data_IF_516413300364
#
_entry.id   IF_516413300364
#
_cell.length_a   1.000
_cell.length_b   1.000
_cell.length_c   1.000
_cell.angle_alpha   90.00
_cell.angle_beta   90.00
_cell.angle_gamma   90.00
#
_symmetry.space_group_name_H-M   'P 1'
#
loop_
_entity.id
_entity.type
_entity.pdbx_description
1 polymer ?
#
# COMPACT_ATOMS: atom_id res chain seq x y z
N UNK A 1 -35.42 23.01 14.22
CA UNK A 1 -35.54 21.28 13.97
C UNK A 1 -34.59 21.10 12.71
N UNK A 2 -33.21 20.39 12.97
CA UNK A 2 -32.45 20.16 11.88
C UNK A 2 -33.04 18.58 11.50
N UNK A 3 -33.27 18.95 9.61
CA UNK A 3 -32.86 17.21 9.02
C UNK A 3 -32.01 17.30 7.73
N UNK A 4 -30.91 16.07 7.62
CA UNK A 4 -30.22 15.28 7.24
C UNK A 4 -30.59 16.20 5.55
N UNK A 5 -28.97 16.18 5.18
CA UNK A 5 -27.95 15.37 4.81
C UNK A 5 -27.98 14.14 3.29
N UNK A 6 -27.15 14.10 2.38
CA UNK A 6 -27.13 13.22 1.39
C UNK A 6 -28.14 12.77 0.21
N UNK A 7 -27.79 12.84 -1.12
CA UNK A 7 -26.37 12.93 -1.91
C UNK A 7 -26.60 12.61 -3.12
N UNK A 8 -26.50 14.02 -3.81
CA UNK A 8 -25.34 13.65 -5.17
C UNK A 8 -26.06 12.65 -6.31
N UNK A 9 -26.81 13.21 -7.29
CA UNK A 9 -27.21 12.75 -8.43
C UNK A 9 -26.00 13.17 -9.63
N UNK A 10 -26.05 12.06 -10.29
CA UNK A 10 -25.08 11.75 -11.39
C UNK A 10 -24.59 12.74 -12.18
N UNK A 11 -23.34 13.36 -12.58
CA UNK A 11 -23.01 14.10 -13.62
C UNK A 11 -21.58 13.52 -13.96
N UNK A 12 -21.17 12.72 -14.94
CA UNK A 12 -20.28 12.29 -15.72
C UNK A 12 -19.30 13.24 -16.08
N UNK A 13 -18.50 13.54 -15.61
CA UNK A 13 -17.27 14.86 -16.29
C UNK A 13 -16.66 14.01 -17.69
N UNK A 14 -16.24 14.57 -18.68
CA UNK A 14 -15.44 14.79 -19.67
C UNK A 14 -14.23 14.61 -19.45
N UNK A 15 -13.17 13.91 -19.64
CA UNK A 15 -11.72 13.80 -20.13
C UNK A 15 -11.30 14.90 -21.02
N UNK A 16 -9.86 15.64 -20.44
CA UNK A 16 -9.43 16.57 -21.46
C UNK A 16 -8.53 16.32 -22.16
N UNK A 17 -8.58 16.41 -23.26
CA UNK A 17 -8.07 15.90 -24.55
C UNK A 17 -6.35 16.37 -24.86
N UNK A 18 -5.33 15.73 -25.01
CA UNK A 18 -4.02 16.14 -25.00
C UNK A 18 -3.51 17.48 -25.60
N UNK A 19 -2.79 17.83 -24.96
CA UNK A 19 -1.71 19.21 -25.35
C UNK A 19 -0.34 18.41 -25.14
N UNK A 20 0.18 18.81 -26.52
CA UNK A 20 0.99 18.64 -27.28
C UNK A 20 2.60 19.70 -27.24
N UNK A 21 3.20 19.21 -26.52
CA UNK A 21 4.72 20.04 -25.88
C UNK A 21 5.66 19.76 -27.39
N UNK A 22 5.93 20.86 -27.54
CA UNK A 22 6.92 21.19 -28.85
C UNK A 22 8.38 20.54 -29.00
N UNK A 23 8.72 19.90 -29.81
CA UNK A 23 9.83 18.82 -30.50
C UNK A 23 11.01 19.87 -30.38
N UNK A 24 11.88 20.58 -30.00
CA UNK A 24 13.40 20.68 -30.40
C UNK A 24 14.55 20.60 -28.87
N UNK A 25 14.76 19.37 -29.49
CA UNK A 25 16.52 19.07 -29.51
C UNK A 25 16.83 18.00 -29.44
N UNK A 26 16.80 17.59 -30.70
CA UNK A 26 17.66 16.09 -31.27
C UNK A 26 18.94 16.65 -31.73
N UNK A 27 19.89 15.37 -30.99
CA UNK A 27 21.46 15.31 -31.56
C UNK A 27 22.20 15.82 -30.46
N UNK A 28 22.96 15.18 -29.75
CA UNK A 28 24.15 13.96 -30.03
C UNK A 28 24.27 13.35 -28.87
N UNK A 29 24.34 12.18 -28.58
CA UNK A 29 26.08 11.06 -29.09
C UNK A 29 25.27 9.63 -28.93
N UNK A 30 25.03 8.93 -30.07
CA UNK A 30 24.97 7.63 -29.37
C UNK A 30 26.50 7.05 -28.64
N UNK A 31 26.65 6.29 -27.64
CA UNK A 31 27.57 5.92 -26.95
C UNK A 31 27.52 4.27 -27.21
N UNK A 32 28.15 3.22 -27.71
CA UNK A 32 28.11 2.13 -27.80
C UNK A 32 28.36 1.39 -26.37
N UNK A 33 27.65 0.70 -25.46
CA UNK A 33 27.82 -0.15 -24.66
C UNK A 33 28.24 0.46 -22.86
N UNK A 34 27.29 -0.01 -22.24
CA UNK A 34 27.47 -1.52 -20.95
C UNK A 34 26.43 -0.81 -19.90
N UNK A 35 25.69 -2.14 -19.90
CA UNK A 35 24.93 -2.34 -18.77
C UNK A 35 25.31 -2.26 -17.80
N UNK A 36 24.77 -1.46 -16.67
CA UNK A 36 24.76 -1.41 -15.31
C UNK A 36 23.29 -0.58 -15.15
N UNK A 37 22.00 -1.48 -15.18
CA UNK A 37 20.46 -0.91 -14.49
C UNK A 37 20.69 -0.17 -13.02
N UNK A 38 20.83 0.84 -12.89
CA UNK A 38 20.66 1.68 -11.88
C UNK A 38 19.67 2.56 -12.18
N UNK A 39 19.11 2.50 -12.69
CA UNK A 39 17.34 3.42 -12.53
C UNK A 39 17.30 3.40 -11.48
N UNK A 40 16.59 4.15 -10.41
CA UNK A 40 16.38 3.74 -9.24
C UNK A 40 14.56 3.04 -8.89
N UNK A 41 15.19 1.81 -8.87
CA UNK A 41 14.02 0.89 -8.77
C UNK A 41 13.77 1.45 -6.98
N UNK A 42 12.49 2.33 -6.95
CA UNK A 42 11.59 2.09 -5.97
C UNK A 42 11.54 0.57 -5.54
N UNK A 43 11.83 -0.35 -5.33
CA UNK A 43 11.31 -1.28 -5.34
C UNK A 43 10.32 -1.23 -4.30
N UNK A 44 9.25 -1.09 -4.45
CA UNK A 44 8.05 -1.94 -3.56
C UNK A 44 8.53 -2.47 -2.40
N UNK A 45 7.93 -2.26 -1.68
CA UNK A 45 8.62 -3.00 -0.09
C UNK A 45 6.91 -4.03 -0.46
N UNK A 46 7.25 -4.98 -1.23
CA UNK A 46 6.14 -6.21 -1.82
C UNK A 46 6.35 -7.22 -0.68
N UNK A 47 5.08 -7.73 -0.08
CA UNK A 47 5.12 -8.71 0.73
C UNK A 47 4.09 -10.00 0.03
N UNK A 48 3.91 -10.89 0.79
CA UNK A 48 3.18 -12.36 0.32
C UNK A 48 2.16 -12.01 1.02
N UNK A 49 2.56 -11.55 2.19
CA UNK A 49 0.94 -11.01 3.49
C UNK A 49 1.16 -10.19 3.74
N UNK A 50 -0.38 -9.16 3.95
CA UNK A 50 -0.71 -8.51 5.07
C UNK A 50 -1.82 -8.46 5.83
N UNK A 51 -1.85 -8.11 6.92
CA UNK A 51 -3.03 -7.48 7.81
C UNK A 51 -2.97 -6.74 8.23
N UNK A 52 -4.59 -5.90 8.46
CA UNK A 52 -5.02 -4.64 9.12
C UNK A 52 -4.92 -4.95 10.81
N UNK A 53 -4.36 -3.79 11.47
CA UNK A 53 -4.19 -3.76 12.77
C UNK A 53 -4.78 -2.95 13.49
N UNK A 54 -5.27 -3.18 14.63
CA UNK A 54 -5.69 -2.16 15.69
C UNK A 54 -4.86 -2.32 17.23
N UNK A 55 -5.89 -1.45 18.35
CA UNK A 55 -4.56 -2.01 19.93
C UNK A 55 -3.82 -2.00 19.72
N UNK A 56 -2.84 -0.76 18.50
CA UNK A 56 -1.16 -0.43 18.48
C UNK A 56 -0.60 0.25 19.77
N UNK A 57 -0.02 -0.86 20.72
CA UNK A 57 0.92 -0.23 21.90
C UNK A 57 2.17 -0.71 21.75
N UNK A 58 3.10 0.00 22.23
CA UNK A 58 4.30 0.32 22.55
C UNK A 58 4.68 -0.25 23.40
N UNK A 59 4.87 -0.60 24.41
CA UNK A 59 5.24 -0.78 25.67
C UNK A 59 6.78 -1.40 25.86
N UNK A 60 7.55 -0.03 27.14
CA UNK A 60 9.28 -0.86 27.02
C UNK A 60 8.79 -2.31 27.73
N UNK A 61 9.04 -3.36 27.35
CA UNK A 61 9.31 -4.60 28.40
C UNK A 61 11.23 -4.65 28.44
N UNK A 62 11.27 -4.27 29.58
CA UNK A 62 12.84 -4.58 30.22
C UNK A 62 13.54 -3.56 30.73
N UNK A 63 14.07 -3.43 31.57
CA UNK A 63 14.98 -2.48 31.59
C UNK A 63 15.13 -2.81 33.80
N UNK A 64 15.98 -3.33 34.34
CA UNK A 64 16.83 -3.15 35.28
C UNK A 64 17.78 -2.40 36.06
N UNK A 65 18.12 -1.84 37.29
CA UNK A 65 18.58 -0.71 37.53
C UNK A 65 20.38 -1.18 37.09
N UNK A 66 20.25 -2.74 36.66
CA UNK A 66 21.83 -2.81 36.39
C UNK A 66 21.96 -3.31 35.07
N UNK A 67 20.64 -3.55 34.33
CA UNK A 67 20.96 -3.77 32.45
C UNK A 67 20.06 -2.82 31.49
N UNK A 68 20.30 -1.81 30.72
CA UNK A 68 19.21 -0.19 30.36
C UNK A 68 18.82 -1.34 29.03
N UNK A 69 18.74 -2.65 28.77
CA UNK A 69 17.55 -3.10 27.54
C UNK A 69 16.50 -3.06 27.73
N UNK A 70 16.33 -1.66 26.60
CA UNK A 70 14.40 -1.77 26.36
C UNK A 70 14.36 -2.35 25.42
N UNK A 71 13.58 -3.25 25.49
CA UNK A 71 13.02 -4.31 24.40
C UNK A 71 11.58 -3.67 23.63
N UNK A 72 11.23 -3.24 22.52
CA UNK A 72 10.30 -2.45 22.26
C UNK A 72 8.98 -4.15 21.70
N UNK A 73 8.23 -4.39 22.55
CA UNK A 73 7.04 -5.24 21.66
C UNK A 73 6.07 -4.19 21.62
N UNK A 74 6.33 -4.94 20.21
CA UNK A 74 4.68 -4.15 18.98
C UNK A 74 3.90 -5.07 20.35
N UNK A 75 2.71 -4.74 20.64
CA UNK A 75 1.60 -5.44 20.79
C UNK A 75 0.54 -4.64 19.96
N UNK A 76 -0.12 -5.39 19.19
CA UNK A 76 -1.33 -5.09 18.32
C UNK A 76 -2.31 -6.34 18.36
N UNK A 77 -3.64 -5.97 17.75
CA UNK A 77 -4.67 -7.27 17.42
C UNK A 77 -4.54 -7.12 16.34
N UNK A 78 -4.91 -8.30 15.31
CA UNK A 78 -5.37 -7.97 13.99
C UNK A 78 -7.15 -7.85 13.63
N UNK A 79 -7.07 -6.80 13.14
CA UNK A 79 -8.68 -6.36 12.71
C UNK A 79 -8.78 -7.67 11.44
N UNK A 80 -9.82 -8.60 11.97
CA UNK A 80 -10.14 -9.29 10.81
C UNK A 80 -10.94 -8.56 9.62
N UNK A 81 -11.72 -8.06 10.11
CA UNK A 81 -12.98 -7.42 9.25
C UNK A 81 -12.08 -6.04 8.62
N UNK A 82 -11.42 -5.20 9.00
CA UNK A 82 -10.41 -3.96 8.24
C UNK A 82 -9.75 -4.85 6.88
N UNK A 83 -8.89 -6.23 7.07
CA UNK A 83 -8.20 -7.00 6.46
C UNK A 83 -8.93 -7.51 5.48
N UNK A 84 -10.16 -8.31 5.87
CA UNK A 84 -10.48 -8.53 4.69
C UNK A 84 -11.07 -7.53 3.75
N UNK A 85 -11.98 -6.12 3.91
CA UNK A 85 -11.63 -4.82 3.52
C UNK A 85 -10.40 -4.18 2.40
N UNK A 86 -9.29 -4.23 3.31
CA UNK A 86 -8.49 -4.03 2.28
C UNK A 86 -8.14 -4.90 1.49
N UNK A 87 -8.02 -6.51 1.50
CA UNK A 87 -7.81 -7.66 0.71
C UNK A 87 -8.59 -7.26 -0.61
N UNK A 88 -9.74 -6.92 -0.29
CA UNK A 88 -10.75 -7.06 -1.27
C UNK A 88 -10.65 -5.53 -2.09
N UNK A 89 -10.37 -4.65 -1.83
CA UNK A 89 -9.65 -3.74 -2.65
C UNK A 89 -8.41 -3.53 -3.12
N UNK A 90 -7.44 -4.42 -2.59
CA UNK A 90 -6.25 -5.15 -3.54
C UNK A 90 -6.70 -6.06 -4.83
N UNK A 91 -7.18 -7.07 -4.58
CA UNK A 91 -7.79 -7.88 -5.34
C UNK A 91 -8.83 -6.87 -7.00
N UNK A 92 -9.33 -5.98 -6.21
CA UNK A 92 -9.94 -5.13 -7.56
C UNK A 92 -9.13 -4.44 -7.95
N UNK A 93 -7.55 -4.31 -7.68
CA UNK A 93 -6.62 -2.92 -7.88
C UNK A 93 -6.49 -2.73 -9.31
N UNK A 94 -6.15 -2.08 -10.08
CA UNK A 94 -5.51 -1.79 -11.50
C UNK A 94 -5.37 -0.24 -11.30
N UNK A 95 -3.52 -0.40 -11.58
CA UNK A 95 -3.82 1.32 -11.30
C UNK A 95 -2.70 1.79 -12.73
N UNK A 96 -1.80 0.71 -13.17
CA UNK A 96 -0.99 0.43 -13.98
C UNK A 96 -0.23 -1.13 -14.90
N UNK A 97 0.78 -1.08 -15.00
CA UNK A 97 1.27 -2.35 -15.34
C UNK A 97 2.11 -2.84 -15.19
N UNK A 98 2.85 -2.50 -13.66
CA UNK A 98 3.70 -2.77 -12.45
C UNK A 98 3.14 -3.84 -12.01
N UNK A 99 3.79 -4.48 -11.37
CA UNK A 99 3.77 -6.80 -10.14
C UNK A 99 3.13 -5.24 -9.62
N UNK A 100 3.13 -4.49 -8.04
CA UNK A 100 2.21 -3.48 -7.54
C UNK A 100 1.13 -3.23 -8.23
N UNK A 101 0.72 -3.17 -9.07
CA UNK A 101 -0.35 -2.62 -10.01
C UNK A 101 -1.58 -3.40 -9.86
N UNK A 102 -1.33 -4.51 -9.67
CA UNK A 102 -2.69 -5.26 -9.91
C UNK A 102 -1.66 -6.49 -8.89
N UNK A 103 -3.51 -6.97 -8.35
CA UNK A 103 -3.06 -8.21 -7.38
C UNK A 103 -3.99 -9.49 -7.76
N UNK A 104 -3.67 -10.28 -9.05
CA UNK A 104 -5.20 -11.04 -9.44
C UNK A 104 -4.93 -12.14 -8.77
N UNK A 105 -3.62 -12.58 -7.79
CA UNK A 105 -3.98 -13.63 -7.02
C UNK A 105 -4.19 -13.44 -5.79
N UNK A 106 -4.71 -11.89 -5.28
CA UNK A 106 -4.79 -11.68 -3.62
C UNK A 106 -5.95 -12.46 -2.96
N UNK A 107 -5.68 -13.27 -1.95
CA UNK A 107 -7.38 -13.86 -1.51
C UNK A 107 -7.05 -13.98 -0.02
N UNK A 108 -8.31 -13.61 0.72
CA UNK A 108 -8.20 -13.46 1.76
C UNK A 108 -8.46 -15.11 2.44
N UNK A 109 -7.65 -15.04 3.52
CA UNK A 109 -7.57 -16.10 4.09
C UNK A 109 -8.27 -17.17 5.46
N UNK A 110 -9.29 -15.47 5.55
CA UNK A 110 -10.15 -15.51 7.41
C UNK A 110 -8.62 -15.17 8.74
N UNK A 111 -7.67 -14.79 8.20
CA UNK A 111 -7.01 -14.12 9.22
C UNK A 111 -6.17 -12.64 7.92
N UNK A 112 -5.97 -12.74 7.10
CA UNK A 112 -4.90 -12.23 6.36
C UNK A 112 -4.98 -12.11 4.89
N UNK A 113 -3.92 -11.72 4.27
CA UNK A 113 -4.41 -10.99 2.87
C UNK A 113 -3.31 -11.75 2.20
N UNK A 114 -3.34 -12.37 1.25
CA UNK A 114 -2.08 -13.44 0.87
C UNK A 114 -2.30 -12.69 -0.30
N UNK A 115 -0.71 -12.97 -1.78
CA UNK A 115 -0.79 -13.16 -2.71
C UNK A 115 0.69 -13.84 -3.11
N UNK A 116 0.92 -14.57 -3.60
CA UNK A 116 2.11 -16.00 -4.20
C UNK A 116 2.91 -15.16 -4.81
N UNK A 117 2.17 -14.27 -5.44
CA UNK A 117 3.26 -13.38 -6.62
C UNK A 117 4.08 -12.13 -6.24
N UNK A 118 3.43 -12.23 -4.51
CA UNK A 118 4.33 -10.61 -3.68
C UNK A 118 4.00 -9.10 -4.46
N UNK A 119 2.55 -9.49 -4.55
CA UNK A 119 1.68 -8.00 -5.10
C UNK A 119 1.35 -7.22 -4.17
N UNK A 120 1.62 -7.07 -2.75
CA UNK A 120 1.33 -6.29 -1.80
C UNK A 120 2.14 -5.17 -1.24
N UNK A 121 2.16 -4.03 -1.26
CA UNK A 121 2.91 -3.14 -1.13
C UNK A 121 2.53 -2.67 0.34
N UNK A 122 3.76 -2.80 1.18
CA UNK A 122 3.35 -2.13 2.49
C UNK A 122 2.72 -1.46 3.26
N UNK A 123 3.30 -0.10 2.02
CA UNK A 123 2.53 1.58 2.25
C UNK A 123 0.99 1.93 1.55
N UNK A 124 1.04 0.83 0.83
CA UNK A 124 -0.33 0.98 0.03
C UNK A 124 -1.14 0.30 0.78
N UNK A 125 -1.06 -1.21 1.28
CA UNK A 125 -1.90 -1.54 2.78
C UNK A 125 -1.83 -1.25 4.05
N UNK A 126 -0.94 -0.27 3.99
CA UNK A 126 -1.05 0.69 5.20
C UNK A 126 -2.49 1.56 4.94
N UNK A 127 -2.39 2.43 3.63
CA UNK A 127 -3.28 3.72 3.08
C UNK A 127 -4.41 2.80 3.30
N UNK A 128 -4.78 1.58 2.66
CA UNK A 128 -6.04 0.76 2.43
C UNK A 128 -6.81 0.62 4.09
N UNK A 129 -5.67 0.36 4.84
CA UNK A 129 -6.25 0.05 6.32
C UNK A 129 -6.60 1.09 7.03
N UNK A 130 -5.62 2.01 6.72
CA UNK A 130 -6.29 3.63 7.77
C UNK A 130 -7.05 4.27 7.03
N UNK A 131 -7.57 4.52 5.83
CA UNK A 131 -8.06 5.22 4.92
C UNK A 131 -9.29 4.60 4.40
N UNK A 132 -9.21 2.90 4.24
CA UNK A 132 -10.75 2.92 3.63
C UNK A 132 -11.05 2.13 4.07
N UNK A 133 -10.54 1.34 5.52
CA UNK A 133 -11.01 -0.09 6.20
C UNK A 133 -11.09 0.27 7.57
N UNK A 134 -10.21 1.81 7.66
CA UNK A 134 -10.73 2.36 9.49
C UNK A 134 -10.09 1.71 10.39
N UNK A 135 -8.84 1.14 10.46
CA UNK A 135 -7.75 0.09 11.28
C UNK A 135 -6.71 1.49 11.57
N UNK A 136 -6.44 1.36 12.48
CA UNK A 136 -4.77 1.84 13.23
C UNK A 136 -3.81 1.56 12.14
N UNK A 137 -3.56 0.89 11.52
CA UNK A 137 -2.67 0.90 10.67
C UNK A 137 -1.94 -0.93 10.01
N UNK A 138 -1.22 -0.85 9.37
CA UNK A 138 -0.95 -2.60 8.70
C UNK A 138 0.57 -3.19 9.09
N UNK A 139 0.32 -4.51 8.61
CA UNK A 139 1.81 -5.04 9.00
C UNK A 139 1.83 -5.86 7.68
N UNK A 140 3.05 -6.06 6.99
CA UNK A 140 3.12 -6.61 6.01
C UNK A 140 4.37 -7.48 5.88
N UNK A 141 4.35 -8.74 4.82
CA UNK A 141 5.23 -9.93 5.35
C UNK A 141 5.54 -10.32 4.49
#
# INVERSE_FOLDING_TARGET
MSRTSSNEDHSVLPIPRSSVLPVRDLYLIASPGKSTDRELRVDAKLHNSAVCVTGRTEAPIGGTGWSVSYNWQKNYEIDLKATECACDYYKQRNTGDNQWDKCEDCTYDGLQCNSAGWHIGGDEMNYYCTKKCSAQGSEAN
#
